data_IF_041564087889
#
_entry.id   IF_041564087889
#
_cell.length_a   1.000
_cell.length_b   1.000
_cell.length_c   1.000
_cell.angle_alpha   90.00
_cell.angle_beta   90.00
_cell.angle_gamma   90.00
#
_symmetry.space_group_name_H-M   'P 1'
#
loop_
_entity.id
_entity.type
_entity.pdbx_description
1 polymer ?
#
# COMPACT_ATOMS: atom_id res chain seq x y z
N UNK A 1 8.45 -7.07 -21.79
CA UNK A 1 7.19 -6.72 -21.58
C UNK A 1 6.84 -6.77 -23.26
N UNK A 2 5.62 -5.69 -23.35
CA UNK A 2 4.83 -5.18 -24.09
C UNK A 2 5.67 -4.11 -24.86
N UNK A 3 5.88 -4.23 -26.01
CA UNK A 3 7.10 -3.45 -26.75
C UNK A 3 6.50 -1.87 -26.89
N UNK A 4 5.35 -1.89 -27.34
CA UNK A 4 4.43 -0.58 -27.43
C UNK A 4 4.53 0.36 -26.09
N UNK A 5 3.67 -0.24 -24.83
CA UNK A 5 4.03 0.37 -23.64
C UNK A 5 5.55 0.74 -23.00
N UNK A 6 6.45 -0.24 -23.80
CA UNK A 6 7.88 0.27 -23.18
C UNK A 6 8.02 1.48 -23.83
N UNK A 7 8.03 1.70 -24.97
CA UNK A 7 8.52 2.61 -25.70
C UNK A 7 7.74 3.50 -25.51
N UNK A 8 6.17 3.89 -25.54
CA UNK A 8 5.42 4.91 -24.80
C UNK A 8 6.12 5.28 -23.37
N UNK A 9 6.35 4.50 -22.65
CA UNK A 9 7.20 4.60 -21.08
C UNK A 9 8.14 5.47 -21.52
N UNK A 10 9.26 5.34 -22.33
CA UNK A 10 10.35 5.72 -22.66
C UNK A 10 9.74 7.28 -23.06
N UNK A 11 9.21 7.22 -24.13
CA UNK A 11 8.82 8.49 -24.87
C UNK A 11 8.44 9.61 -23.57
N UNK A 12 7.58 9.04 -22.28
CA UNK A 12 7.26 9.78 -21.43
C UNK A 12 8.24 9.89 -20.20
N UNK A 13 9.01 9.52 -19.89
CA UNK A 13 10.59 9.51 -19.25
C UNK A 13 10.97 10.64 -19.65
N UNK A 14 11.15 10.32 -21.15
CA UNK A 14 11.83 11.86 -22.20
C UNK A 14 11.73 12.94 -21.57
N UNK A 15 10.03 12.90 -22.19
CA UNK A 15 9.44 14.49 -22.63
C UNK A 15 9.26 15.13 -21.01
N UNK A 16 8.99 14.31 -19.66
CA UNK A 16 8.60 14.64 -18.44
C UNK A 16 10.17 15.11 -17.70
N UNK A 17 11.15 14.54 -18.27
CA UNK A 17 12.39 15.18 -18.23
C UNK A 17 12.31 16.63 -19.05
N UNK A 18 11.86 16.66 -20.14
CA UNK A 18 12.53 18.30 -20.96
C UNK A 18 12.02 18.86 -20.33
N UNK A 19 10.07 18.43 -20.07
CA UNK A 19 9.47 19.74 -19.47
C UNK A 19 10.13 19.91 -17.98
N UNK A 20 11.35 19.34 -17.06
CA UNK A 20 11.62 19.75 -15.93
C UNK A 20 10.35 18.86 -15.01
N UNK A 21 9.41 17.90 -15.30
CA UNK A 21 8.36 17.85 -14.86
C UNK A 21 8.94 16.64 -13.48
N UNK A 22 8.60 16.49 -12.69
CA UNK A 22 8.80 15.46 -11.62
C UNK A 22 8.46 13.77 -11.82
N UNK A 23 8.61 13.08 -12.08
CA UNK A 23 7.84 11.30 -12.17
C UNK A 23 8.92 10.61 -11.10
N UNK A 24 7.25 10.00 -10.39
CA UNK A 24 7.23 9.37 -9.50
C UNK A 24 6.53 7.53 -10.54
N UNK A 25 7.89 6.90 -9.97
CA UNK A 25 7.45 5.06 -10.65
C UNK A 25 7.28 4.24 -9.30
N UNK A 26 6.65 3.30 -9.22
CA UNK A 26 6.13 1.86 -8.14
C UNK A 26 6.52 1.27 -9.43
N UNK A 27 7.21 0.39 -8.81
CA UNK A 27 7.41 -1.45 -9.35
C UNK A 27 7.66 -2.48 -8.43
N UNK A 28 7.28 -3.99 -8.58
CA UNK A 28 7.54 -5.08 -8.02
C UNK A 28 8.98 -5.23 -7.59
N UNK A 29 9.73 -4.98 -8.54
CA UNK A 29 11.17 -4.63 -8.62
C UNK A 29 12.35 -3.49 -8.83
N UNK A 30 13.56 -3.64 -8.45
CA UNK A 30 14.40 -2.78 -8.86
C UNK A 30 14.50 -2.54 -10.61
N UNK A 31 14.40 -1.54 -11.04
CA UNK A 31 14.87 -1.14 -12.48
C UNK A 31 15.31 -2.44 -13.09
N UNK A 32 17.11 -2.87 -12.55
CA UNK A 32 17.94 -3.84 -12.93
C UNK A 32 17.25 -5.23 -13.08
N UNK A 33 16.05 -5.64 -12.62
CA UNK A 33 15.85 -6.63 -12.42
C UNK A 33 13.98 -6.66 -13.18
N UNK A 34 13.61 -5.47 -13.65
CA UNK A 34 12.31 -5.86 -14.35
C UNK A 34 12.34 -6.61 -15.96
N UNK A 35 11.30 -7.27 -16.33
CA UNK A 35 11.11 -7.78 -17.35
C UNK A 35 10.78 -7.03 -18.41
N UNK A 36 11.70 -5.92 -18.82
CA UNK A 36 11.62 -5.07 -19.61
C UNK A 36 12.24 -5.04 -20.65
N UNK A 37 12.11 -5.51 -22.00
CA UNK A 37 12.93 -5.63 -23.04
C UNK A 37 14.02 -4.85 -23.61
N UNK A 38 13.00 -2.74 -23.84
CA UNK A 38 13.86 -1.99 -24.05
C UNK A 38 14.59 -1.47 -22.86
N UNK A 39 16.01 -1.60 -23.63
CA UNK A 39 17.49 -1.32 -22.79
C UNK A 39 17.07 -0.35 -22.34
N UNK A 40 16.84 0.83 -23.19
CA UNK A 40 16.79 2.54 -23.09
C UNK A 40 15.69 2.75 -21.98
N UNK A 41 14.39 2.34 -21.69
CA UNK A 41 14.00 2.29 -20.81
C UNK A 41 13.95 1.57 -19.20
N UNK A 42 15.08 0.56 -19.30
CA UNK A 42 15.83 -0.23 -18.20
C UNK A 42 16.48 1.12 -17.86
N UNK A 43 17.28 2.04 -18.47
CA UNK A 43 18.67 2.80 -18.36
C UNK A 43 17.72 3.84 -17.58
N UNK A 44 16.63 4.38 -18.33
CA UNK A 44 15.92 5.63 -17.86
C UNK A 44 15.61 5.32 -15.99
N UNK A 45 15.10 4.24 -16.09
CA UNK A 45 14.13 4.20 -14.82
C UNK A 45 15.05 3.88 -14.05
N UNK A 46 16.45 3.56 -13.88
CA UNK A 46 17.84 3.28 -13.54
C UNK A 46 18.20 4.57 -13.00
N UNK A 47 18.40 5.40 -13.87
CA UNK A 47 18.86 7.06 -13.50
C UNK A 47 18.26 8.02 -12.76
N UNK A 48 17.29 7.72 -12.25
CA UNK A 48 16.70 8.33 -10.78
C UNK A 48 17.27 7.83 -9.55
N UNK A 49 16.61 8.24 -8.48
CA UNK A 49 17.09 8.30 -7.49
C UNK A 49 15.93 6.32 -7.22
N UNK A 50 16.67 5.11 -6.89
CA UNK A 50 15.90 4.13 -6.59
C UNK A 50 15.63 4.37 -5.02
N UNK A 51 14.40 3.85 -4.77
CA UNK A 51 14.35 3.59 -3.51
C UNK A 51 13.46 2.18 -3.40
N UNK A 52 13.82 1.46 -2.11
CA UNK A 52 13.44 0.06 -2.11
C UNK A 52 12.08 0.57 -1.00
N UNK A 53 11.13 0.28 -1.22
CA UNK A 53 10.23 0.01 0.17
C UNK A 53 10.22 -1.02 0.97
N UNK A 54 10.25 -1.15 1.78
CA UNK A 54 10.69 -2.50 2.96
C UNK A 54 8.79 -2.86 3.09
N UNK A 55 8.93 -4.10 3.60
CA UNK A 55 7.50 -4.23 3.82
C UNK A 55 7.30 -3.72 5.84
N UNK A 56 6.47 -3.27 5.87
CA UNK A 56 5.55 -2.96 7.23
C UNK A 56 5.83 -3.91 7.98
N UNK A 57 6.68 -3.89 9.06
CA UNK A 57 6.90 -4.70 10.68
C UNK A 57 5.06 -4.45 10.99
N UNK A 58 4.81 -5.28 11.90
CA UNK A 58 3.67 -5.73 12.47
C UNK A 58 3.40 -4.30 13.70
N UNK A 59 4.59 -3.94 14.21
CA UNK A 59 4.34 -2.50 14.44
C UNK A 59 3.85 -1.10 13.70
N UNK A 60 4.68 -1.05 12.75
CA UNK A 60 4.05 -0.54 11.87
C UNK A 60 2.96 -0.77 11.13
N UNK A 61 2.24 -1.68 11.14
CA UNK A 61 0.75 -2.23 10.22
C UNK A 61 -0.23 -1.63 11.26
N UNK A 62 0.38 -1.76 12.95
CA UNK A 62 -0.78 -1.79 14.06
C UNK A 62 -0.50 -0.19 13.67
N UNK A 63 0.22 0.89 13.48
CA UNK A 63 0.29 2.17 13.35
C UNK A 63 -0.14 2.81 12.18
N UNK A 64 -0.24 2.07 10.91
CA UNK A 64 -1.21 2.33 9.96
C UNK A 64 -2.52 2.27 10.61
N UNK A 65 -2.89 1.33 10.44
CA UNK A 65 -4.33 1.05 10.80
C UNK A 65 -5.11 1.60 11.83
N UNK A 66 -4.42 2.31 12.96
CA UNK A 66 -4.52 3.10 13.69
C UNK A 66 -4.48 4.59 13.22
N UNK A 67 -3.92 4.78 12.61
CA UNK A 67 -3.67 6.38 11.34
C UNK A 67 -4.79 6.35 10.53
N UNK A 68 -5.33 5.32 9.76
CA UNK A 68 -6.27 5.03 9.01
C UNK A 68 -7.61 5.27 9.62
N UNK A 69 -7.93 4.30 10.81
CA UNK A 69 -9.00 4.40 11.79
C UNK A 69 -9.43 5.70 11.96
N UNK A 70 -8.43 6.59 12.43
CA UNK A 70 -8.63 7.98 12.74
C UNK A 70 -8.59 9.00 11.80
N UNK A 71 -8.14 8.76 10.29
CA UNK A 71 -8.75 9.77 9.34
C UNK A 71 -10.55 9.52 9.07
N UNK A 72 -10.87 7.89 9.33
CA UNK A 72 -12.20 8.69 9.42
C UNK A 72 -13.04 8.13 10.19
N UNK A 73 -12.69 8.91 11.82
CA UNK A 73 -13.29 9.30 12.69
C UNK A 73 -13.54 8.30 13.50
N UNK A 74 -13.27 6.75 13.42
CA UNK A 74 -13.16 5.18 14.09
C UNK A 74 -11.67 5.85 15.45
N UNK A 75 -12.42 5.50 16.41
CA UNK A 75 -11.21 5.08 17.43
C UNK A 75 -10.62 3.41 17.81
N UNK A 76 -9.74 3.34 17.27
CA UNK A 76 -8.67 1.96 17.52
C UNK A 76 -7.78 2.27 18.47
N UNK A 77 -8.60 1.63 19.71
CA UNK A 77 -7.06 1.03 20.31
C UNK A 77 -6.58 0.05 19.84
N UNK A 78 -5.03 0.49 20.49
CA UNK A 78 -3.85 -0.22 20.33
C UNK A 78 -3.34 -1.56 20.70
N UNK A 79 -4.61 -1.84 21.92
CA UNK A 79 -4.52 -3.99 21.57
C UNK A 79 -5.84 -4.02 20.91
N UNK A 80 -6.56 -3.28 20.23
CA UNK A 80 -7.67 -4.38 18.99
C UNK A 80 -6.63 -4.34 18.11
N UNK A 81 -5.80 -3.33 17.54
CA UNK A 81 -5.15 -3.07 16.58
C UNK A 81 -3.85 -3.95 16.29
N UNK A 82 -3.11 -4.38 17.73
CA UNK A 82 -2.53 -5.45 17.26
C UNK A 82 -3.25 -6.85 17.54
N UNK A 83 -3.93 -6.74 17.93
CA UNK A 83 -5.06 -8.25 17.96
C UNK A 83 -5.37 -8.01 16.47
N UNK A 84 -5.53 -7.37 16.12
CA UNK A 84 -6.36 -7.63 14.54
C UNK A 84 -4.60 -7.87 13.69
N UNK A 85 -3.74 -6.77 13.55
CA UNK A 85 -2.30 -7.09 12.76
C UNK A 85 -1.95 -8.82 13.39
N UNK A 86 -2.03 -9.35 14.51
CA UNK A 86 -1.90 -11.20 15.01
C UNK A 86 -2.21 -11.49 14.39
N UNK A 87 -3.63 -11.90 13.67
CA UNK A 87 -4.50 -12.71 13.04
C UNK A 87 -4.60 -12.48 11.91
N UNK A 88 -4.73 -11.24 11.30
CA UNK A 88 -5.18 -10.56 9.71
C UNK A 88 -4.16 -11.43 9.09
N UNK A 89 -3.83 -11.00 7.43
CA UNK A 89 -3.54 -11.27 6.58
C UNK A 89 -1.92 -10.61 6.54
N UNK A 90 -1.46 -10.85 6.25
CA UNK A 90 0.23 -10.65 6.27
C UNK A 90 0.35 -9.09 5.33
N UNK A 91 0.02 -8.84 4.64
CA UNK A 91 -0.54 -7.17 3.70
C UNK A 91 -1.12 -6.45 3.96
N UNK A 92 -0.45 -5.06 4.04
CA UNK A 92 -1.26 -4.07 4.58
C UNK A 92 -2.41 -3.77 3.53
N UNK A 93 -2.06 -4.07 2.36
CA UNK A 93 -3.72 -3.73 2.12
C UNK A 93 -4.94 -4.50 2.37
N UNK A 94 -4.48 -5.98 2.51
CA UNK A 94 -5.86 -6.95 3.35
C UNK A 94 -6.28 -6.10 4.82
N UNK A 95 -5.01 -5.62 5.62
CA UNK A 95 -5.54 -5.28 6.80
C UNK A 95 -6.37 -3.65 6.58
N UNK A 96 -5.95 -3.32 5.62
CA UNK A 96 -7.06 -1.85 5.05
C UNK A 96 -8.59 -2.12 4.71
N UNK A 97 -8.33 -3.14 4.02
CA UNK A 97 -10.05 -3.67 3.59
C UNK A 97 -10.49 -4.50 4.63
N UNK A 98 -9.85 -4.83 5.53
CA UNK A 98 -10.47 -5.53 6.92
C UNK A 98 -11.15 -4.25 7.69
N UNK A 99 -10.16 -2.94 7.90
CA UNK A 99 -10.57 -1.91 8.43
C UNK A 99 -11.78 -1.12 7.71
N UNK A 100 -12.26 -1.48 6.42
CA UNK A 100 -13.07 -1.02 5.52
C UNK A 100 -14.50 -1.81 6.29
N UNK A 101 -14.35 -3.21 6.52
CA UNK A 101 -15.40 -4.08 6.98
C UNK A 101 -15.78 -3.38 7.98
N UNK A 102 -14.94 -3.97 9.28
CA UNK A 102 -14.90 -2.87 10.64
C UNK A 102 -15.39 -1.69 10.74
N UNK A 103 -15.80 -0.67 9.72
CA UNK A 103 -15.73 0.73 9.58
C UNK A 103 -17.23 0.70 9.42
N UNK A 104 -18.06 -0.06 8.39
CA UNK A 104 -19.23 -0.49 8.18
C UNK A 104 -20.05 -1.03 9.64
N UNK A 105 -19.09 -2.25 9.67
CA UNK A 105 -19.98 -2.86 10.82
C UNK A 105 -20.28 -1.80 12.03
N UNK A 106 -18.83 -1.17 12.50
CA UNK A 106 -19.38 -0.65 13.43
C UNK A 106 -20.14 0.62 13.45
N UNK A 107 -20.68 1.20 12.54
CA UNK A 107 -21.09 2.30 11.99
C UNK A 107 -23.03 1.83 11.83
N UNK A 108 -22.93 0.75 11.17
CA UNK A 108 -24.36 -0.07 11.52
C UNK A 108 -24.55 -0.43 13.03
N UNK A 109 -23.64 -1.45 13.91
CA UNK A 109 -24.38 -1.32 14.98
C UNK A 109 -24.47 0.01 16.09
N UNK A 110 -23.56 1.02 15.91
CA UNK A 110 -23.29 2.19 16.55
C UNK A 110 -22.23 1.71 17.94
N UNK A 111 -21.08 0.50 17.46
CA UNK A 111 -20.60 0.13 18.75
C UNK A 111 -19.35 0.56 18.26
N UNK A 112 -18.48 0.67 19.67
CA UNK A 112 -17.00 0.97 19.26
C UNK A 112 -16.26 -0.03 18.71
N UNK A 113 -15.14 -0.33 17.99
CA UNK A 113 -14.54 -1.05 17.63
C UNK A 113 -13.24 -1.79 19.39
N UNK A 114 -13.74 -3.07 19.74
CA UNK A 114 -13.21 -3.56 20.66
C UNK A 114 -12.69 -5.06 20.42
N UNK A 115 -12.05 -5.80 21.03
CA UNK A 115 -11.75 -7.17 20.52
C UNK A 115 -12.87 -7.84 20.59
N UNK A 116 -14.11 -8.29 21.13
CA UNK A 116 -15.33 -8.63 20.94
C UNK A 116 -16.01 -8.47 19.74
N UNK A 117 -15.99 -7.42 19.62
CA UNK A 117 -16.91 -6.75 18.78
C UNK A 117 -15.85 -7.29 17.19
N UNK A 118 -15.05 -6.93 17.16
CA UNK A 118 -13.75 -7.22 15.71
C UNK A 118 -14.01 -9.16 15.51
N UNK A 119 -13.97 -9.93 16.58
CA UNK A 119 -14.28 -11.43 16.72
C UNK A 119 -15.58 -11.54 16.05
N UNK A 120 -16.72 -11.00 16.36
CA UNK A 120 -17.86 -11.20 15.91
C UNK A 120 -17.93 -11.03 14.53
N UNK A 121 -17.47 -9.97 13.97
CA UNK A 121 -17.56 -9.17 12.49
C UNK A 121 -17.05 -9.74 11.77
N UNK A 122 -15.45 -10.34 12.11
CA UNK A 122 -14.85 -11.19 11.20
C UNK A 122 -14.83 -12.63 11.55
N UNK A 123 -15.29 -13.40 11.94
CA UNK A 123 -15.33 -14.67 12.61
C UNK A 123 -14.25 -15.27 13.07
N UNK A 124 -13.39 -14.67 14.32
CA UNK A 124 -12.73 -15.11 14.47
C UNK A 124 -12.64 -15.58 15.90
#
# INVERSE_FOLDING_TARGET
GDAAWELALFDLCNRAREQHCRLLVAANAAPRALSVNLPDLRSRLAWGIVYQLPRASDEQKAAILRLRAARRGLSLPAEVAAYIVSRAPRSTGDLLALLDLLDHASLREQRPLSIPFVKQSLGW
#
